data_IF_630503317300
#
_entry.id   IF_630503317300
#
_cell.length_a   1.000
_cell.length_b   1.000
_cell.length_c   1.000
_cell.angle_alpha   90.00
_cell.angle_beta   90.00
_cell.angle_gamma   90.00
#
_symmetry.space_group_name_H-M   'P 1'
#
loop_
_entity.id
_entity.type
_entity.pdbx_description
1 polymer ?
#
# COMPACT_ATOMS: atom_id res chain seq x y z
N UNK A 1 14.06 -25.42 11.87
CA UNK A 1 12.99 -24.82 11.98
C UNK A 1 11.76 -25.18 11.53
N UNK A 2 10.44 -24.95 11.95
CA UNK A 2 9.46 -25.66 12.19
C UNK A 2 9.22 -25.85 10.56
N UNK A 3 8.62 -27.19 10.31
CA UNK A 3 7.56 -27.07 9.06
C UNK A 3 5.87 -27.20 8.93
N UNK A 4 5.31 -26.87 7.77
CA UNK A 4 4.27 -27.09 7.59
C UNK A 4 3.38 -28.38 7.99
N UNK A 5 4.16 -29.33 8.03
CA UNK A 5 3.78 -30.51 8.92
C UNK A 5 2.94 -30.31 10.16
N UNK A 6 3.92 -29.81 10.96
CA UNK A 6 3.14 -29.91 12.52
C UNK A 6 1.81 -28.90 12.18
N UNK A 7 1.69 -28.07 11.35
CA UNK A 7 0.31 -27.31 11.23
C UNK A 7 -0.73 -28.76 11.00
N UNK A 8 -0.30 -29.38 10.27
CA UNK A 8 -0.62 -30.74 9.41
C UNK A 8 -1.41 -31.73 10.95
N UNK A 9 -0.66 -31.98 11.75
CA UNK A 9 -0.45 -32.69 12.82
C UNK A 9 -1.50 -32.03 13.71
N UNK A 10 -1.12 -30.66 14.31
CA UNK A 10 -2.27 -30.07 15.28
C UNK A 10 -3.63 -30.00 14.80
N UNK A 11 -3.62 -29.23 13.71
CA UNK A 11 -4.58 -28.69 13.17
C UNK A 11 -5.03 -28.40 11.59
N UNK A 12 -5.47 -29.93 11.16
CA UNK A 12 -5.85 -30.46 9.87
C UNK A 12 -6.91 -29.29 9.30
N UNK A 13 -7.70 -29.02 9.28
CA UNK A 13 -8.58 -27.93 9.01
C UNK A 13 -7.72 -26.63 8.51
N UNK A 14 -6.96 -26.11 9.44
CA UNK A 14 -6.19 -24.50 8.87
C UNK A 14 -4.97 -25.02 8.39
N UNK A 15 -4.48 -26.33 7.88
CA UNK A 15 -3.61 -27.01 7.35
C UNK A 15 -4.31 -26.90 5.73
N UNK A 16 -5.34 -27.68 5.59
CA UNK A 16 -6.38 -27.89 4.50
C UNK A 16 -6.76 -25.90 3.90
N UNK A 17 -7.12 -25.04 4.91
CA UNK A 17 -7.13 -23.88 4.54
C UNK A 17 -6.31 -22.83 4.14
N UNK A 18 -4.79 -23.36 4.02
CA UNK A 18 -3.39 -22.79 3.75
C UNK A 18 -3.18 -23.22 2.52
N UNK A 19 -3.36 -24.93 2.81
CA UNK A 19 -3.28 -25.05 1.09
C UNK A 19 -4.14 -25.01 -0.12
N UNK A 20 -5.59 -24.55 0.33
CA UNK A 20 -6.72 -24.38 -0.33
C UNK A 20 -6.40 -22.74 -0.93
N UNK A 21 -5.60 -21.74 -0.16
CA UNK A 21 -5.43 -20.51 -0.64
C UNK A 21 -3.84 -20.30 -1.16
N UNK A 22 -3.16 -21.28 -1.36
CA UNK A 22 -2.25 -21.35 -1.55
C UNK A 22 -2.31 -21.93 -3.37
N UNK A 23 -3.40 -22.77 -3.42
CA UNK A 23 -3.80 -23.40 -4.69
C UNK A 23 -4.64 -22.12 -5.13
N UNK A 24 -5.57 -21.23 -4.68
CA UNK A 24 -5.86 -19.72 -5.54
C UNK A 24 -5.34 -19.20 -5.52
N UNK A 25 -3.93 -18.60 -5.29
CA UNK A 25 -2.85 -17.76 -5.34
C UNK A 25 -2.46 -18.26 -6.87
N UNK A 26 -1.60 -19.80 -6.58
CA UNK A 26 -1.37 -20.57 -8.02
C UNK A 26 -2.46 -19.98 -9.44
N UNK A 27 -3.90 -20.42 -9.15
CA UNK A 27 -4.75 -20.58 -10.13
C UNK A 27 -4.51 -19.07 -10.62
N UNK A 28 -4.82 -17.80 -9.71
CA UNK A 28 -5.20 -16.79 -10.12
C UNK A 28 -4.13 -15.77 -10.78
N UNK A 29 -4.52 -14.95 -11.94
CA UNK A 29 -4.19 -13.18 -11.39
C UNK A 29 -4.43 -12.54 -10.58
N UNK A 30 -3.31 -12.54 -9.63
CA UNK A 30 -3.60 -11.09 -8.74
C UNK A 30 -3.00 -9.73 -9.67
N UNK A 31 -4.67 -8.63 -9.34
CA UNK A 31 -4.35 -7.60 -9.71
C UNK A 31 -4.76 -6.17 -8.72
N UNK A 32 -4.87 -6.93 -7.39
CA UNK A 32 -5.02 -6.01 -6.47
C UNK A 32 -3.86 -5.23 -6.16
N UNK A 33 -3.97 -3.81 -6.32
CA UNK A 33 -2.70 -3.12 -6.37
C UNK A 33 -1.73 -2.76 -4.64
N UNK A 34 -2.64 -3.66 -4.00
CA UNK A 34 -2.39 -3.46 -2.42
C UNK A 34 -1.74 -5.15 -2.33
N UNK A 35 -1.37 -5.93 -2.86
CA UNK A 35 -1.06 -7.18 -2.56
C UNK A 35 0.24 -7.71 -3.19
N UNK A 36 0.80 -8.34 -3.00
CA UNK A 36 2.44 -9.19 -3.68
C UNK A 36 2.89 -10.40 -2.70
N UNK A 37 3.23 -10.77 -3.27
CA UNK A 37 3.96 -12.49 -3.29
C UNK A 37 5.41 -11.65 -2.63
N UNK A 38 5.45 -11.86 -1.14
CA UNK A 38 7.08 -12.21 -0.72
C UNK A 38 7.81 -13.31 -0.70
N UNK A 39 9.20 -13.33 -0.58
CA UNK A 39 10.28 -14.04 -0.69
C UNK A 39 10.34 -14.72 0.23
N UNK A 40 10.71 -16.17 -0.09
CA UNK A 40 10.52 -17.23 1.23
C UNK A 40 11.46 -16.79 2.42
N UNK A 41 12.46 -16.18 2.21
CA UNK A 41 13.28 -15.64 3.41
C UNK A 41 12.52 -14.46 4.29
N UNK A 42 11.76 -13.78 3.57
CA UNK A 42 10.97 -12.64 4.34
C UNK A 42 9.61 -14.10 5.04
N UNK A 43 9.31 -14.55 4.25
CA UNK A 43 7.93 -16.09 5.28
C UNK A 43 9.43 -16.92 6.15
N UNK A 44 10.25 -16.84 5.95
CA UNK A 44 10.91 -17.82 7.07
C UNK A 44 10.99 -16.95 7.95
N UNK A 45 11.28 -15.95 7.96
CA UNK A 45 12.29 -14.98 9.01
C UNK A 45 10.29 -14.28 9.86
N UNK A 46 9.22 -14.26 9.65
CA UNK A 46 7.71 -14.59 10.03
C UNK A 46 7.41 -15.73 10.79
N UNK A 47 8.17 -16.77 10.02
CA UNK A 47 7.86 -18.38 10.67
C UNK A 47 8.98 -18.50 12.01
N UNK A 48 9.83 -17.46 12.10
CA UNK A 48 10.98 -17.61 13.41
C UNK A 48 10.61 -17.28 14.86
N UNK A 49 11.16 -18.52 15.72
CA UNK A 49 11.36 -18.15 17.34
C UNK A 49 11.23 -16.83 17.74
N UNK A 50 11.20 -16.09 17.09
CA UNK A 50 11.29 -14.47 17.85
C UNK A 50 9.74 -13.88 17.53
N UNK A 51 8.75 -14.66 17.49
CA UNK A 51 7.20 -14.47 18.08
C UNK A 51 7.11 -15.08 19.42
N UNK A 52 8.33 -15.93 20.17
CA UNK A 52 8.05 -16.00 21.67
C UNK A 52 8.25 -14.76 22.93
N UNK A 53 9.68 -13.62 21.60
CA UNK A 53 10.40 -12.62 22.44
C UNK A 53 9.12 -11.62 22.89
N UNK A 54 9.35 -11.36 24.01
CA UNK A 54 8.19 -10.29 24.54
C UNK A 54 8.86 -9.11 24.84
N UNK A 55 9.14 -7.68 23.98
CA UNK A 55 9.92 -6.81 24.09
C UNK A 55 9.66 -5.32 23.65
N UNK A 56 8.74 -5.16 25.17
CA UNK A 56 8.62 -3.73 25.26
C UNK A 56 9.60 -2.68 25.28
N UNK A 57 9.83 -1.45 24.99
CA UNK A 57 10.40 -0.53 25.09
C UNK A 57 11.13 -0.71 23.44
N UNK A 58 12.45 -0.39 23.53
CA UNK A 58 13.25 0.41 22.63
C UNK A 58 14.88 -0.84 22.56
N UNK A 59 15.64 -0.79 21.78
CA UNK A 59 16.91 -1.20 21.68
C UNK A 59 17.70 -0.23 22.81
N UNK A 60 18.25 -1.63 23.73
CA UNK A 60 19.36 -0.55 24.65
C UNK A 60 18.16 -0.05 26.00
N UNK A 61 16.78 -0.38 25.85
CA UNK A 61 15.94 -0.01 26.84
C UNK A 61 15.08 -0.18 27.11
N UNK A 62 14.74 -1.79 27.20
CA UNK A 62 13.94 -2.64 27.60
C UNK A 62 13.00 -2.59 28.43
N UNK A 63 11.99 -3.09 29.01
CA UNK A 63 11.69 -3.02 30.25
C UNK A 63 11.53 -4.96 30.34
N UNK A 64 12.24 -5.51 29.65
CA UNK A 64 12.16 -6.96 29.81
C UNK A 64 13.68 -7.19 29.75
N UNK A 65 14.12 -8.73 30.29
CA UNK A 65 15.75 -9.21 29.90
C UNK A 65 15.10 -9.56 28.78
N UNK A 66 16.76 -10.64 28.19
CA UNK A 66 16.99 -11.41 27.19
C UNK A 66 16.49 -11.16 25.88
N UNK A 67 16.81 -9.30 25.73
CA UNK A 67 16.48 -9.09 24.39
C UNK A 67 17.57 -8.96 23.44
N UNK A 68 18.77 -9.16 24.00
CA UNK A 68 19.93 -9.04 23.41
C UNK A 68 20.21 -9.39 21.73
N UNK A 69 19.14 -10.37 21.18
CA UNK A 69 19.02 -10.99 20.07
C UNK A 69 17.99 -10.25 19.42
N UNK A 70 17.01 -9.43 20.20
CA UNK A 70 16.20 -8.94 19.55
C UNK A 70 16.26 -7.42 19.61
N UNK A 71 17.07 -6.68 20.08
CA UNK A 71 17.80 -5.45 19.93
C UNK A 71 18.61 -5.90 18.30
N UNK A 72 19.50 -6.80 18.11
CA UNK A 72 20.02 -6.67 17.04
C UNK A 72 18.95 -6.42 15.54
N UNK A 73 18.31 -7.48 16.03
CA UNK A 73 17.19 -7.65 14.84
C UNK A 73 16.43 -6.41 14.65
N UNK A 74 16.22 -5.50 15.62
CA UNK A 74 15.62 -4.44 15.36
C UNK A 74 16.31 -2.77 15.16
N UNK A 75 17.61 -3.03 15.36
CA UNK A 75 18.71 -1.90 14.82
C UNK A 75 18.81 -2.36 13.79
N UNK A 76 18.96 -3.62 13.03
CA UNK A 76 19.21 -3.71 11.41
C UNK A 76 18.23 -3.17 10.49
N UNK A 77 16.77 -3.35 10.99
CA UNK A 77 15.64 -2.92 10.73
C UNK A 77 15.41 -1.45 10.49
N UNK A 78 15.74 -1.09 11.67
CA UNK A 78 16.06 0.50 11.49
C UNK A 78 17.18 1.08 10.94
N UNK A 79 18.23 0.60 10.86
CA UNK A 79 19.27 0.83 9.59
C UNK A 79 19.35 0.88 8.60
N UNK A 80 18.98 -0.09 7.99
CA UNK A 80 18.33 -1.03 6.68
C UNK A 80 17.25 -0.15 6.59
N UNK A 81 15.78 0.61 7.16
CA UNK A 81 15.19 1.59 6.37
C UNK A 81 15.93 2.95 6.39
N UNK A 82 16.39 3.55 7.26
CA UNK A 82 17.10 4.74 7.03
C UNK A 82 17.84 5.42 6.20
N UNK A 83 18.78 3.19 5.57
CA UNK A 83 19.56 3.85 3.94
C UNK A 83 18.79 3.71 2.83
N UNK A 84 17.81 2.76 3.28
CA UNK A 84 17.06 2.91 2.24
C UNK A 84 16.15 4.15 1.71
N UNK A 85 15.49 4.44 2.65
CA UNK A 85 14.71 5.87 1.94
C UNK A 85 15.45 7.25 2.24
N UNK A 86 17.04 7.49 3.09
CA UNK A 86 17.20 8.60 3.16
C UNK A 86 17.09 9.38 4.26
N UNK A 87 16.99 8.62 5.19
CA UNK A 87 16.22 9.72 6.18
C UNK A 87 17.19 9.41 8.13
N UNK A 88 16.64 10.40 8.46
CA UNK A 88 17.51 10.04 10.16
C UNK A 88 17.27 9.29 11.21
N UNK A 89 15.99 8.81 11.17
CA UNK A 89 14.72 8.12 12.45
C UNK A 89 13.94 7.42 11.27
N UNK A 90 13.77 5.88 12.13
CA UNK A 90 13.01 4.85 11.37
C UNK A 90 12.18 4.49 12.93
N UNK A 91 11.02 4.35 12.93
CA UNK A 91 10.29 3.26 13.92
C UNK A 91 9.48 2.21 12.72
N UNK A 92 10.40 0.86 13.14
CA UNK A 92 9.84 -0.20 12.81
C UNK A 92 9.03 -1.14 13.42
N UNK A 93 8.43 -0.60 14.38
CA UNK A 93 7.33 -1.08 15.25
C UNK A 93 6.27 -1.25 15.39
N UNK A 94 5.44 -0.18 14.46
CA UNK A 94 4.07 -0.18 13.77
C UNK A 94 3.52 -1.64 13.52
N UNK A 95 2.49 -2.08 13.69
CA UNK A 95 1.84 -3.47 13.39
C UNK A 95 1.13 -3.07 12.37
N UNK A 96 0.84 -2.53 11.87
CA UNK A 96 0.02 -1.73 10.38
C UNK A 96 0.58 -0.34 9.98
N UNK A 97 -0.19 0.02 8.79
CA UNK A 97 0.11 1.74 7.99
C UNK A 97 -0.83 2.12 8.86
N UNK A 98 -2.06 1.80 9.25
CA UNK A 98 -3.38 2.12 10.03
C UNK A 98 -2.33 2.57 11.43
N UNK A 99 -2.13 2.01 12.53
CA UNK A 99 -1.30 2.31 13.25
C UNK A 99 -0.01 2.98 13.52
N UNK A 100 0.03 3.27 12.45
CA UNK A 100 1.89 4.13 12.35
C UNK A 100 1.55 5.61 11.88
N UNK A 101 -0.12 5.42 11.22
CA UNK A 101 -1.41 6.99 11.02
C UNK A 101 -1.83 7.27 12.09
N UNK A 102 -2.15 6.16 13.11
CA UNK A 102 -2.34 7.25 14.09
C UNK A 102 -1.60 7.21 15.17
N UNK A 103 -0.72 6.75 15.05
CA UNK A 103 0.57 7.12 16.16
C UNK A 103 1.52 8.65 15.95
N UNK A 104 1.39 8.85 14.47
CA UNK A 104 1.39 9.96 13.80
C UNK A 104 0.42 11.20 14.04
N UNK A 105 -0.85 11.17 13.64
CA UNK A 105 -1.57 11.76 13.91
C UNK A 105 -2.04 12.72 15.95
N UNK A 106 -1.53 10.81 16.63
CA UNK A 106 -2.44 12.06 17.95
C UNK A 106 -0.60 12.24 18.61
N UNK A 107 0.27 11.97 17.75
CA UNK A 107 1.30 12.76 18.29
C UNK A 107 1.41 14.35 18.37
N UNK A 108 0.92 14.68 16.78
CA UNK A 108 1.09 15.85 16.59
C UNK A 108 -0.12 16.55 17.20
N UNK A 109 -1.49 15.85 16.83
CA UNK A 109 -2.83 16.50 17.01
C UNK A 109 -3.48 16.44 18.29
N UNK A 110 -4.40 17.24 18.81
CA UNK A 110 -5.39 17.18 19.69
C UNK A 110 -6.68 16.34 19.17
N UNK A 111 -7.43 15.99 19.99
CA UNK A 111 -8.68 15.52 19.31
C UNK A 111 -9.67 16.80 19.19
N UNK A 112 -10.23 17.10 18.19
CA UNK A 112 -10.80 18.16 17.38
C UNK A 112 -10.07 18.93 16.89
N UNK A 113 -9.04 18.89 16.38
CA UNK A 113 -7.65 19.37 15.87
C UNK A 113 -8.48 19.21 14.21
N UNK A 114 -8.13 20.59 13.11
CA UNK A 114 -8.63 20.09 12.24
C UNK A 114 -7.65 19.45 11.25
N UNK A 115 -7.35 18.16 10.57
CA UNK A 115 -6.81 17.43 9.53
C UNK A 115 -7.20 17.47 8.20
N UNK A 116 -6.63 18.06 7.25
CA UNK A 116 -6.96 17.97 5.62
C UNK A 116 -6.27 16.88 5.24
N UNK A 117 -7.09 15.89 4.62
CA UNK A 117 -6.45 14.78 4.21
C UNK A 117 -7.36 14.33 1.96
N UNK A 118 -6.54 13.63 1.46
CA UNK A 118 -7.37 13.18 0.31
C UNK A 118 -9.15 12.62 0.66
N UNK A 119 -9.99 13.02 0.16
CA UNK A 119 -11.45 13.01 -0.13
C UNK A 119 -11.12 11.15 -0.40
N UNK A 120 -12.22 10.50 0.15
CA UNK A 120 -12.05 8.63 0.16
C UNK A 120 -12.30 8.65 -1.44
N UNK A 121 -13.66 9.51 -1.85
CA UNK A 121 -14.22 8.80 -3.68
C UNK A 121 -12.80 9.10 -4.42
N UNK A 122 -12.39 10.02 -4.26
CA UNK A 122 -10.80 10.60 -4.97
C UNK A 122 -9.85 9.55 -5.28
N UNK A 123 -9.71 8.63 -4.12
CA UNK A 123 -8.52 7.62 -3.90
C UNK A 123 -8.03 7.84 -2.57
N UNK A 124 -8.32 8.85 -1.69
CA UNK A 124 -7.64 8.67 0.06
C UNK A 124 -7.93 7.76 0.67
N UNK A 125 -7.07 7.44 1.68
CA UNK A 125 -7.11 6.41 2.38
C UNK A 125 -8.13 6.53 3.51
N UNK A 126 -9.00 5.19 4.01
CA UNK A 126 -9.67 4.97 5.62
C UNK A 126 -8.95 6.11 6.50
N UNK A 127 -7.84 5.55 6.82
CA UNK A 127 -6.84 6.35 8.01
C UNK A 127 -6.65 7.86 7.49
N UNK A 128 -7.31 8.46 6.70
CA UNK A 128 -6.86 9.86 6.18
C UNK A 128 -8.21 10.91 6.97
N UNK A 129 -9.24 10.36 7.41
CA UNK A 129 -10.16 10.80 8.15
C UNK A 129 -11.89 10.48 7.44
N UNK A 130 -11.75 8.94 7.20
CA UNK A 130 -13.36 8.69 7.08
C UNK A 130 -13.96 8.43 8.64
N UNK A 131 -15.08 8.61 8.16
CA UNK A 131 -15.78 9.27 9.57
C UNK A 131 -16.22 7.86 10.02
N UNK A 132 -15.82 6.82 9.70
CA UNK A 132 -16.29 5.00 10.41
C UNK A 132 -14.79 4.48 10.85
N UNK A 133 -13.75 5.52 10.67
CA UNK A 133 -12.73 5.41 10.85
C UNK A 133 -12.48 6.47 12.23
N UNK A 134 -11.15 6.05 12.79
CA UNK A 134 -10.76 6.57 14.52
C UNK A 134 -10.27 7.90 13.97
N UNK A 135 -9.26 7.97 12.85
CA UNK A 135 -9.17 9.63 12.53
C UNK A 135 -10.73 10.23 12.34
N UNK A 136 -11.61 10.14 11.54
CA UNK A 136 -12.49 11.08 11.34
C UNK A 136 -13.62 10.97 12.32
N UNK A 137 -13.54 10.46 13.40
CA UNK A 137 -14.05 10.59 14.87
C UNK A 137 -13.79 11.07 15.66
N UNK A 138 -12.19 11.20 16.05
CA UNK A 138 -11.33 11.98 17.04
C UNK A 138 -11.27 13.60 16.08
N UNK A 139 -10.96 13.38 14.97
CA UNK A 139 -10.57 15.04 14.07
C UNK A 139 -11.66 15.65 13.49
N UNK A 140 -11.43 17.32 13.19
CA UNK A 140 -12.34 17.59 12.16
C UNK A 140 -11.14 17.56 11.26
N UNK A 141 -11.97 16.48 9.87
CA UNK A 141 -11.37 16.18 8.36
C UNK A 141 -12.27 17.42 7.71
N UNK A 142 -11.31 17.88 7.04
CA UNK A 142 -11.27 18.96 5.87
C UNK A 142 -10.59 18.12 4.31
N UNK A 143 -11.61 17.67 3.65
CA UNK A 143 -10.91 16.41 2.58
C UNK A 143 -10.22 17.72 1.01
N UNK A 144 -9.18 17.56 0.29
CA UNK A 144 -9.13 17.91 -0.86
C UNK A 144 -8.92 16.79 -1.78
N UNK A 145 -9.16 16.85 -3.35
CA UNK A 145 -9.86 16.08 -4.64
C UNK A 145 -8.78 16.45 -5.69
N UNK A 146 -9.36 15.89 -6.68
CA UNK A 146 -8.56 15.76 -8.01
C UNK A 146 -9.66 16.71 -8.63
N UNK A 147 -9.04 17.38 -10.12
CA UNK A 147 -9.84 18.23 -10.58
C UNK A 147 -10.98 16.62 -11.76
N UNK A 148 -11.46 17.77 -12.79
CA UNK A 148 -12.10 16.93 -13.58
C UNK A 148 -11.81 15.73 -14.90
N UNK A 149 -10.13 16.20 -14.60
CA UNK A 149 -9.45 15.41 -15.45
C UNK A 149 -8.56 14.35 -14.46
N UNK A 150 -8.96 13.86 -13.16
CA UNK A 150 -8.73 13.13 -12.39
C UNK A 150 -7.17 13.29 -11.91
N UNK A 151 -6.69 14.39 -11.46
CA UNK A 151 -4.94 14.78 -11.16
C UNK A 151 -5.38 15.83 -9.91
N UNK A 152 -4.55 15.62 -9.08
CA UNK A 152 -4.63 16.25 -7.71
C UNK A 152 -4.60 17.97 -8.20
N UNK A 153 -5.82 18.76 -7.42
CA UNK A 153 -6.07 19.90 -7.74
C UNK A 153 -5.36 20.72 -6.69
N UNK A 154 -4.25 20.82 -6.48
CA UNK A 154 -3.18 21.66 -6.30
C UNK A 154 -3.30 23.14 -5.55
N UNK A 155 -4.25 24.22 -6.24
CA UNK A 155 -4.93 25.41 -6.18
C UNK A 155 -6.30 25.20 -5.03
N UNK A 156 -6.72 24.43 -5.62
CA UNK A 156 -7.89 24.45 -4.63
C UNK A 156 -7.30 23.25 -2.85
N UNK A 157 -6.22 22.34 -2.99
CA UNK A 157 -5.75 22.39 -2.07
C UNK A 157 -5.47 23.42 -1.22
N UNK A 158 -4.63 24.45 -1.50
CA UNK A 158 -3.97 25.66 -1.06
C UNK A 158 -4.82 26.61 -0.56
N UNK A 159 -6.21 26.96 -1.84
CA UNK A 159 -7.37 27.93 -1.06
C UNK A 159 -7.96 27.11 -0.05
N UNK A 160 -8.08 25.65 0.31
CA UNK A 160 -9.15 25.31 1.21
C UNK A 160 -7.87 24.96 2.28
N UNK A 161 -6.75 25.26 2.34
CA UNK A 161 -5.89 25.28 3.16
C UNK A 161 -5.41 26.38 4.38
N UNK A 162 -5.54 27.48 3.54
CA UNK A 162 -5.67 28.62 4.02
C UNK A 162 -6.95 29.23 4.66
N UNK A 163 -7.63 28.48 3.92
CA UNK A 163 -9.06 29.03 4.62
C UNK A 163 -9.62 28.05 5.96
N UNK A 164 -9.06 26.80 5.97
CA UNK A 164 -9.53 26.31 7.29
C UNK A 164 -8.36 26.06 7.81
N UNK A 165 -6.80 26.59 7.81
CA UNK A 165 -5.71 26.11 8.63
C UNK A 165 -5.59 24.92 9.46
N UNK A 166 -5.61 24.35 8.73
CA UNK A 166 -5.30 22.73 9.36
C UNK A 166 -4.00 22.62 10.29
N UNK A 167 -4.10 21.73 11.16
CA UNK A 167 -2.90 21.32 11.83
C UNK A 167 -2.08 20.71 11.79
N UNK A 168 -2.50 19.75 10.21
CA UNK A 168 -1.61 18.92 9.86
C UNK A 168 -2.61 18.54 8.77
N UNK A 169 -1.32 18.46 7.30
CA UNK A 169 -2.07 18.08 5.55
C UNK A 169 -1.52 16.89 5.86
N UNK A 170 -2.55 15.93 5.25
CA UNK A 170 -2.12 14.29 4.20
C UNK A 170 -1.89 14.36 3.57
N UNK A 171 -0.72 13.96 2.62
CA UNK A 171 -0.23 13.72 1.61
C UNK A 171 -0.30 12.00 1.52
N UNK A 172 -0.65 11.40 0.01
CA UNK A 172 -0.55 10.40 -0.22
C UNK A 172 -2.35 9.33 -0.75
N UNK A 173 -2.23 8.42 -1.24
CA UNK A 173 -3.45 8.05 -1.87
C UNK A 173 -3.51 6.52 -2.08
N UNK A 174 -4.25 5.61 -1.72
CA UNK A 174 -4.58 3.90 -1.94
C UNK A 174 -5.11 4.16 -3.24
N UNK A 175 -6.09 4.80 -4.22
CA UNK A 175 -6.18 4.78 -5.66
C UNK A 175 -6.06 6.01 -6.62
N UNK A 176 -4.49 6.66 -6.58
CA UNK A 176 -4.40 7.67 -7.09
C UNK A 176 -2.94 7.29 -8.01
N UNK A 177 -3.15 7.05 -9.86
CA UNK A 177 -2.33 6.87 -10.39
C UNK A 177 -1.44 7.61 -10.90
N UNK A 178 -1.36 8.27 -10.99
CA UNK A 178 -0.48 9.76 -11.06
C UNK A 178 0.64 10.11 -10.18
N UNK A 179 1.75 10.94 -10.66
CA UNK A 179 3.02 11.26 -9.87
C UNK A 179 2.27 12.31 -8.47
N UNK A 180 2.64 12.16 -7.61
CA UNK A 180 2.78 13.24 -6.16
C UNK A 180 3.51 14.47 -6.00
N UNK A 181 2.94 15.80 -6.42
CA UNK A 181 4.03 16.33 -6.19
C UNK A 181 4.10 17.25 -4.76
N UNK A 182 5.26 16.37 -3.89
CA UNK A 182 5.53 16.65 -2.45
C UNK A 182 6.38 17.73 -1.91
N UNK A 183 6.98 18.19 -3.03
CA UNK A 183 7.14 20.14 -3.15
C UNK A 183 5.95 20.98 -2.55
N UNK A 184 5.00 21.18 -3.66
CA UNK A 184 3.72 21.28 -3.97
C UNK A 184 3.19 21.51 -2.68
N UNK A 185 2.63 20.38 -2.20
CA UNK A 185 2.18 19.84 -0.54
C UNK A 185 2.74 20.79 0.37
N UNK A 186 4.52 20.62 0.22
CA UNK A 186 5.40 21.43 1.33
C UNK A 186 5.16 23.18 1.14
N UNK A 187 4.87 23.69 0.00
CA UNK A 187 4.47 25.02 -0.03
C UNK A 187 3.23 24.93 0.52
N UNK A 188 2.35 24.56 0.52
CA UNK A 188 0.84 24.45 0.96
C UNK A 188 1.18 24.52 2.28
N UNK A 189 1.33 23.31 3.00
CA UNK A 189 2.14 23.43 4.30
C UNK A 189 2.24 24.54 5.62
N UNK A 190 3.55 25.18 4.36
CA UNK A 190 4.16 26.09 5.13
C UNK A 190 3.23 27.66 4.93
N UNK A 191 2.54 27.79 3.87
CA UNK A 191 1.98 29.31 3.94
C UNK A 191 0.53 28.94 5.07
N UNK A 192 0.21 27.22 5.02
CA UNK A 192 -1.15 27.00 5.94
C UNK A 192 -0.55 27.31 7.38
N UNK A 193 0.33 27.06 7.02
CA UNK A 193 1.36 26.93 9.09
C UNK A 193 1.06 25.33 9.43
N UNK A 194 0.84 24.63 8.60
CA UNK A 194 0.85 22.89 8.91
C UNK A 194 1.65 22.45 9.05
N UNK A 195 1.44 20.80 9.89
CA UNK A 195 2.27 19.73 9.88
C UNK A 195 2.49 19.09 8.21
N UNK A 196 3.03 18.84 7.50
CA UNK A 196 3.18 17.95 6.31
C UNK A 196 3.28 16.31 6.04
N UNK A 197 2.38 15.59 6.86
CA UNK A 197 2.75 14.07 6.86
C UNK A 197 2.34 13.31 5.54
N UNK A 198 3.04 12.82 5.07
CA UNK A 198 3.00 11.69 4.07
C UNK A 198 2.86 10.55 4.39
N UNK A 199 2.03 9.77 3.84
CA UNK A 199 1.61 8.27 3.12
C UNK A 199 2.25 7.94 2.51
N UNK A 200 3.19 7.69 2.29
CA UNK A 200 3.64 6.47 0.76
C UNK A 200 3.54 5.04 0.87
N UNK A 201 2.54 4.67 1.21
CA UNK A 201 2.16 3.41 1.81
C UNK A 201 1.96 2.64 0.25
N UNK A 202 1.88 2.94 -0.70
CA UNK A 202 1.19 2.35 -2.06
C UNK A 202 2.53 2.41 -3.03
N UNK A 203 3.29 3.60 -2.87
CA UNK A 203 4.28 4.06 -4.05
C UNK A 203 6.06 3.74 -3.20
N UNK A 204 5.82 3.27 -1.75
CA UNK A 204 7.28 2.40 -1.33
C UNK A 204 7.81 2.48 -1.85
N UNK A 205 7.93 1.37 -2.59
CA UNK A 205 8.82 0.57 -3.32
C UNK A 205 9.30 1.34 -4.30
N UNK A 206 8.86 2.21 -5.48
CA UNK A 206 8.79 3.15 -6.24
C UNK A 206 9.90 4.13 -5.62
N UNK A 207 9.73 4.84 -4.43
CA UNK A 207 10.33 5.62 -3.54
C UNK A 207 11.49 5.26 -3.60
N UNK A 208 11.59 4.11 -2.68
CA UNK A 208 12.72 3.27 -2.53
C UNK A 208 14.06 3.12 -3.52
N UNK A 209 13.45 2.67 -5.13
CA UNK A 209 13.44 2.80 -6.40
C UNK A 209 14.32 3.92 -7.03
N UNK A 210 13.78 4.75 -6.38
CA UNK A 210 13.99 6.44 -7.39
C UNK A 210 12.86 6.53 -8.61
N UNK A 211 11.60 5.77 -8.40
CA UNK A 211 10.98 5.77 -9.76
C UNK A 211 9.55 6.69 -9.44
N UNK A 212 9.65 6.70 -8.29
CA UNK A 212 8.42 7.90 -7.96
C UNK A 212 9.44 9.38 -6.84
N UNK A 213 9.39 10.65 -7.24
CA UNK A 213 9.60 11.45 -6.17
C UNK A 213 9.69 11.19 -4.60
N UNK A 214 10.73 11.24 -3.72
CA UNK A 214 10.85 10.68 -2.18
C UNK A 214 10.33 11.85 -1.49
N UNK A 215 9.25 11.74 -0.61
CA UNK A 215 8.70 12.79 0.09
C UNK A 215 9.32 13.42 1.33
N UNK A 216 10.56 12.28 2.07
CA UNK A 216 11.49 12.40 2.63
C UNK A 216 12.33 14.14 2.93
N UNK A 217 12.71 14.71 1.59
CA UNK A 217 13.00 16.39 1.81
C UNK A 217 11.91 17.05 2.10
N UNK A 218 10.82 17.23 1.86
CA UNK A 218 9.62 17.76 1.98
C UNK A 218 8.76 17.88 3.52
N UNK A 219 8.63 16.69 3.96
CA UNK A 219 7.09 16.16 4.77
C UNK A 219 7.98 16.26 5.95
N UNK A 220 7.40 16.46 6.79
CA UNK A 220 7.89 16.37 8.08
C UNK A 220 7.86 15.28 9.25
N UNK A 221 7.08 14.08 8.91
CA UNK A 221 6.93 12.99 8.94
C UNK A 221 6.52 11.86 7.81
N UNK A 222 7.01 10.88 7.64
CA UNK A 222 6.37 10.12 6.35
C UNK A 222 6.03 8.76 7.14
N UNK A 223 4.93 8.24 6.87
CA UNK A 223 4.34 7.31 7.20
C UNK A 223 4.25 5.70 5.99
N UNK A 224 4.52 4.60 5.93
CA UNK A 224 4.57 3.33 5.28
C UNK A 224 3.78 2.58 5.84
N UNK A 225 3.32 1.39 5.12
CA UNK A 225 3.01 0.02 5.10
C UNK A 225 4.38 -0.29 4.17
N UNK A 226 4.76 -1.91 4.70
CA UNK A 226 5.86 -2.80 4.01
C UNK A 226 5.81 -3.48 3.22
N UNK A 227 4.14 -4.17 2.56
CA UNK A 227 3.73 -5.40 2.17
C UNK A 227 3.34 -4.95 0.97
N UNK A 228 3.58 -3.97 0.39
CA UNK A 228 2.40 -3.62 -1.02
C UNK A 228 3.79 -3.53 -1.89
N UNK A 229 4.17 -2.43 -2.76
CA UNK A 229 4.78 -2.30 -3.68
C UNK A 229 6.85 -2.49 -2.74
N UNK A 230 6.36 -2.02 -1.78
CA UNK A 230 8.07 -2.78 -1.06
C UNK A 230 8.21 -4.32 -0.72
N UNK A 231 6.92 -5.18 -1.14
CA UNK A 231 6.97 -6.82 -0.72
C UNK A 231 7.81 -6.88 -0.01
N UNK A 232 7.57 -6.60 1.59
CA UNK A 232 7.79 -6.97 2.67
C UNK A 232 6.57 -7.70 2.95
N UNK A 233 6.80 -7.70 4.72
CA UNK A 233 5.47 -8.54 5.50
C UNK A 233 4.79 -7.39 5.72
N UNK A 234 3.37 -7.68 5.82
CA UNK A 234 2.21 -6.97 6.64
C UNK A 234 2.80 -6.49 8.08
N UNK A 235 3.01 -4.95 8.17
CA UNK A 235 3.82 -4.16 8.84
C UNK A 235 3.74 -2.79 8.65
N UNK A 236 4.15 -1.52 9.53
CA UNK A 236 4.04 -0.62 9.62
C UNK A 236 5.35 0.55 9.46
N UNK A 237 5.64 1.42 8.92
CA UNK A 237 7.04 2.31 9.15
C UNK A 237 6.24 3.70 9.37
N UNK A 238 7.35 4.23 10.56
CA UNK A 238 7.39 5.94 10.77
C UNK A 238 8.78 6.28 10.31
N UNK A 239 8.78 7.50 9.52
CA UNK A 239 10.46 7.68 8.86
C UNK A 239 9.76 9.54 8.84
N UNK A 240 11.55 9.71 9.28
CA UNK A 240 11.65 11.49 9.76
C UNK A 240 13.06 12.03 9.39
N UNK A 241 13.32 12.80 9.53
CA UNK A 241 14.28 13.93 10.11
C UNK A 241 14.17 13.78 11.83
N UNK A 242 15.52 13.99 11.98
CA UNK A 242 15.82 13.86 13.59
C UNK A 242 15.48 14.83 14.47
N UNK A 243 15.56 15.83 13.41
CA UNK A 243 14.38 17.75 14.27
C UNK A 243 13.17 17.31 14.64
N UNK A 244 12.27 16.11 13.39
CA UNK A 244 10.84 15.77 13.98
C UNK A 244 10.90 14.83 14.86
N UNK A 245 12.15 14.05 14.80
CA UNK A 245 11.54 13.02 16.00
C UNK A 245 11.95 13.37 17.15
N UNK A 246 12.62 14.34 17.37
CA UNK A 246 12.69 14.34 18.57
C UNK A 246 11.77 15.71 19.23
N UNK A 247 10.75 16.26 18.42
CA UNK A 247 10.20 17.36 18.38
C UNK A 247 8.53 16.34 19.10
N UNK A 248 8.22 15.18 18.21
CA UNK A 248 7.15 14.94 18.35
C UNK A 248 6.85 13.36 18.96
N UNK A 249 8.17 12.83 19.16
CA UNK A 249 8.64 11.44 19.75
C UNK A 249 7.65 10.45 19.51
N UNK A 250 7.42 9.98 18.49
CA UNK A 250 7.09 8.89 17.81
C UNK A 250 7.46 7.33 18.38
N UNK A 251 8.53 7.60 19.31
CA UNK A 251 8.90 5.83 19.74
C UNK A 251 7.67 5.98 21.07
N UNK A 252 7.37 7.12 21.86
CA UNK A 252 6.25 7.30 22.61
C UNK A 252 4.95 7.42 22.32
N UNK A 253 4.74 7.53 21.60
CA UNK A 253 3.52 7.47 20.48
C UNK A 253 2.76 6.22 19.66
N UNK A 254 3.76 5.54 19.74
CA UNK A 254 3.86 3.93 19.44
C UNK A 254 4.16 2.83 20.45
N UNK A 255 5.21 3.37 21.76
CA UNK A 255 5.08 2.77 22.82
C UNK A 255 5.29 3.67 24.40
N UNK A 256 4.52 3.41 24.67
CA UNK A 256 2.89 2.69 25.22
C UNK A 256 2.00 3.75 24.81
N UNK A 257 2.08 4.72 23.61
CA UNK A 257 0.76 5.12 23.08
C UNK A 257 0.06 4.80 22.94
N UNK A 258 -0.15 3.77 21.63
CA UNK A 258 -0.97 2.82 21.37
C UNK A 258 -0.80 1.42 20.81
N UNK A 259 0.60 1.40 21.05
CA UNK A 259 0.68 -0.57 21.03
C UNK A 259 1.83 -1.18 22.60
N UNK A 260 1.41 -2.31 22.63
CA UNK A 260 2.23 -2.62 23.69
C UNK A 260 3.31 -3.68 23.08
N UNK A 261 4.23 -4.79 23.15
CA UNK A 261 5.00 -6.14 22.78
C UNK A 261 5.02 -5.94 21.15
N UNK A 262 6.33 -5.25 20.81
CA UNK A 262 6.50 -5.38 19.26
C UNK A 262 6.68 -6.86 18.55
N UNK A 263 6.47 -6.84 17.63
CA UNK A 263 6.04 -8.06 16.43
C UNK A 263 7.54 -8.40 16.53
N UNK A 264 8.51 -9.03 17.20
CA UNK A 264 9.65 -9.57 16.67
C UNK A 264 10.16 -10.10 15.87
N UNK A 265 9.24 -10.93 15.44
CA UNK A 265 9.49 -11.90 13.93
C UNK A 265 8.95 -11.24 13.07
N UNK A 266 7.80 -10.33 13.30
CA UNK A 266 7.31 -9.34 11.43
C UNK A 266 9.06 -8.25 11.52
N UNK A 267 9.50 -7.72 12.63
CA UNK A 267 10.63 -6.48 12.26
C UNK A 267 12.10 -7.79 11.86
N UNK A 268 12.08 -8.97 12.12
CA UNK A 268 12.99 -9.35 11.55
C UNK A 268 12.44 -9.99 9.87
N UNK A 269 11.45 -9.80 9.77
CA UNK A 269 11.06 -9.68 8.08
C UNK A 269 10.74 -8.72 7.75
N UNK A 270 10.39 -7.47 8.57
CA UNK A 270 10.86 -5.89 7.59
C UNK A 270 12.30 -6.03 7.34
N UNK A 271 13.34 -6.19 8.14
CA UNK A 271 14.91 -6.31 8.33
C UNK A 271 15.35 -7.33 6.85
N UNK A 272 14.69 -8.29 6.88
CA UNK A 272 15.44 -8.71 5.40
C UNK A 272 14.68 -8.67 4.00
N UNK A 273 13.14 -8.15 4.32
CA UNK A 273 12.74 -7.32 3.32
C UNK A 273 13.43 -5.79 2.44
N UNK A 274 14.36 -4.87 3.61
CA UNK A 274 14.64 -3.91 3.67
C UNK A 274 16.46 -4.57 3.01
N UNK A 275 16.88 -5.30 3.37
CA UNK A 275 18.09 -5.82 2.25
C UNK A 275 18.16 -5.96 1.41
N UNK A 276 16.73 -6.53 0.50
CA UNK A 276 16.22 -6.96 -0.48
C UNK A 276 16.29 -5.97 -1.03
N UNK A 277 15.24 -5.02 -0.47
CA UNK A 277 15.33 -3.47 -1.53
C UNK A 277 16.24 -2.91 -1.55
N UNK A 278 18.21 -2.63 -0.82
CA UNK A 278 19.08 -2.22 -0.93
C UNK A 278 19.69 -2.85 -2.25
N UNK A 279 19.38 -3.87 -2.64
CA UNK A 279 19.69 -4.77 -4.26
C UNK A 279 19.42 -3.94 -5.29
N UNK A 280 20.12 -3.52 -6.30
CA UNK A 280 20.21 -3.44 -7.63
C UNK A 280 19.08 -4.39 -8.47
N UNK A 281 18.72 -5.68 -8.31
CA UNK A 281 17.73 -6.39 -8.45
C UNK A 281 16.12 -5.72 -8.09
N UNK A 282 16.11 -5.28 -7.08
CA UNK A 282 15.08 -4.64 -6.70
C UNK A 282 14.69 -3.21 -7.43
N UNK A 283 15.87 -2.32 -7.93
CA UNK A 283 14.97 -1.28 -8.75
C UNK A 283 14.86 -1.86 -10.31
N UNK A 284 15.29 -3.21 -10.84
CA UNK A 284 14.87 -3.99 -11.83
C UNK A 284 13.39 -4.21 -11.57
N UNK A 285 13.19 -4.99 -10.61
CA UNK A 285 11.79 -5.34 -10.11
C UNK A 285 10.82 -4.26 -10.27
N UNK A 286 11.27 -2.86 -9.02
CA UNK A 286 10.09 -1.86 -9.11
C UNK A 286 9.81 -1.10 -11.09
N UNK A 287 11.01 -1.22 -11.46
CA UNK A 287 11.07 -0.87 -12.70
C UNK A 287 9.86 -1.63 -13.94
N UNK A 288 10.35 -3.13 -13.78
CA UNK A 288 8.98 -4.32 -14.36
C UNK A 288 7.44 -3.86 -13.81
N UNK A 289 7.74 -3.42 -12.62
CA UNK A 289 5.87 -3.15 -11.99
C UNK A 289 5.40 -1.81 -12.73
N UNK A 290 5.98 -0.85 -12.97
CA UNK A 290 5.73 0.41 -13.74
C UNK A 290 5.49 0.25 -15.30
N UNK A 291 6.60 -0.54 -15.58
CA UNK A 291 6.37 -0.72 -17.32
C UNK A 291 5.15 -1.91 -17.18
N UNK A 292 4.67 -2.65 -16.62
CA UNK A 292 3.81 -3.90 -16.70
C UNK A 292 2.94 -2.93 -16.78
N UNK A 293 2.61 -1.65 -15.74
CA UNK A 293 1.01 -0.93 -15.50
C UNK A 293 0.97 -0.09 -16.65
N UNK A 294 2.21 0.85 -17.13
CA UNK A 294 1.95 1.63 -18.49
C UNK A 294 1.22 0.75 -19.59
N UNK A 295 1.78 -0.87 -19.64
CA UNK A 295 1.59 -1.85 -20.72
C UNK A 295 0.15 -2.22 -20.78
N UNK A 296 -0.25 -2.48 -19.26
CA UNK A 296 -1.89 -2.97 -19.09
C UNK A 296 -3.03 -1.77 -19.24
N UNK A 297 -2.83 -0.76 -18.82
CA UNK A 297 -2.93 0.06 -19.23
C UNK A 297 -2.94 0.49 -20.34
N UNK A 298 -2.36 0.42 -21.58
CA UNK A 298 -2.15 0.72 -22.83
C UNK A 298 -2.82 0.12 -23.56
N UNK A 299 -3.08 -1.50 -23.24
CA UNK A 299 -3.93 -2.47 -23.49
C UNK A 299 -5.46 -2.68 -23.13
N UNK A 300 -5.62 -2.32 -22.00
CA UNK A 300 -6.83 -1.79 -21.73
C UNK A 300 -7.63 -0.51 -22.83
N UNK A 301 -6.68 0.78 -22.65
CA UNK A 301 -7.20 1.98 -23.34
C UNK A 301 -7.64 1.57 -25.27
N UNK A 302 -6.43 0.82 -25.75
CA UNK A 302 -6.69 0.10 -27.09
C UNK A 302 -7.55 -0.76 -27.44
N UNK A 303 -8.62 -1.21 -26.08
CA UNK A 303 -9.69 -2.22 -25.61
C UNK A 303 -10.93 -1.38 -25.56
N UNK A 304 -10.41 0.17 -25.49
CA UNK A 304 -11.92 0.97 -25.22
C UNK A 304 -12.41 0.88 -24.09
N UNK A 305 -11.69 0.82 -23.03
CA UNK A 305 -11.61 0.52 -22.14
C UNK A 305 -10.75 2.07 -21.58
N UNK A 306 -12.28 3.15 -20.31
CA UNK A 306 -11.91 4.50 -20.27
C UNK A 306 -10.65 4.23 -18.53
N UNK A 307 -9.76 4.54 -18.82
CA UNK A 307 -8.92 4.50 -17.74
C UNK A 307 -8.92 6.37 -16.71
N UNK A 308 -9.13 6.63 -15.73
CA UNK A 308 -9.34 7.53 -15.03
C UNK A 308 -7.94 8.43 -15.06
N UNK A 309 -8.21 9.52 -15.68
CA UNK A 309 -6.28 10.52 -15.87
C UNK A 309 -6.21 10.04 -16.74
N UNK A 310 -6.71 9.30 -17.79
CA UNK A 310 -5.80 8.83 -19.10
C UNK A 310 -5.00 7.67 -19.27
N UNK A 311 -4.24 7.56 -17.70
CA UNK A 311 -3.07 6.43 -17.56
C UNK A 311 -2.72 6.21 -16.73
N UNK A 312 -1.75 5.44 -16.27
CA UNK A 312 -0.58 6.00 -14.69
C UNK A 312 0.69 6.47 -15.14
N UNK A 313 1.45 6.75 -13.70
CA UNK A 313 2.80 7.29 -13.62
C UNK A 313 3.02 5.87 -12.74
N UNK A 314 2.64 4.96 -12.21
CA UNK A 314 3.23 4.17 -11.14
C UNK A 314 2.51 2.90 -11.38
N UNK A 315 2.66 2.19 -10.16
CA UNK A 315 2.25 0.58 -9.98
C UNK A 315 0.95 0.59 -10.02
N UNK A 316 -0.73 1.60 -10.35
CA UNK A 316 -1.77 0.98 -10.25
C UNK A 316 -2.54 1.79 -11.47
N UNK A 317 -3.65 1.42 -11.57
CA UNK A 317 -4.86 2.46 -12.91
C UNK A 317 -6.25 2.25 -11.85
N UNK A 318 -6.92 3.06 -12.33
CA UNK A 318 -8.44 3.28 -12.32
C UNK A 318 -9.20 2.87 -13.61
N UNK A 319 -9.75 2.08 -13.59
CA UNK A 319 -11.02 1.66 -14.67
C UNK A 319 -12.17 2.14 -14.44
N UNK A 320 -12.63 3.39 -15.62
CA UNK A 320 -14.04 3.74 -15.73
C UNK A 320 -15.18 2.75 -16.32
N UNK A 321 -15.83 2.21 -15.36
CA UNK A 321 -16.82 1.64 -15.85
C UNK A 321 -18.02 2.10 -16.25
N UNK A 322 -18.64 3.47 -16.36
CA UNK A 322 -19.41 4.22 -16.77
C UNK A 322 -20.04 4.15 -18.45
N UNK A 323 -18.92 3.61 -18.48
CA UNK A 323 -19.57 4.04 -20.47
C UNK A 323 -19.86 2.58 -20.50
N UNK A 324 -20.50 1.63 -19.54
CA UNK A 324 -20.61 -0.23 -20.30
C UNK A 324 -21.88 -0.70 -19.32
N UNK A 325 -22.56 0.67 -18.77
CA UNK A 325 -23.45 0.18 -17.77
C UNK A 325 -23.49 -1.26 -16.50
N UNK A 326 -22.21 -0.72 -16.40
CA UNK A 326 -21.76 -2.21 -14.90
C UNK A 326 -21.25 -1.34 -14.07
N UNK A 327 -21.65 -2.15 -12.52
CA UNK A 327 -21.08 -1.68 -11.51
C UNK A 327 -19.39 -2.12 -10.95
N UNK A 328 -18.86 -1.64 -10.32
CA UNK A 328 -17.51 -2.15 -9.79
C UNK A 328 -17.96 -3.30 -9.54
N UNK A 329 -18.64 -3.25 -8.57
CA UNK A 329 -19.23 -4.82 -7.45
C UNK A 329 -19.56 -5.85 -8.56
N UNK A 330 -20.20 -5.85 -9.44
CA UNK A 330 -20.64 -6.81 -10.59
C UNK A 330 -19.15 -6.88 -11.50
N UNK A 331 -18.60 -6.28 -11.76
CA UNK A 331 -17.18 -6.58 -12.68
C UNK A 331 -16.49 -7.49 -11.80
N UNK A 332 -15.82 -6.68 -10.53
CA UNK A 332 -15.16 -7.59 -9.28
C UNK A 332 -15.81 -8.88 -9.20
N UNK A 333 -16.97 -9.34 -9.56
CA UNK A 333 -17.24 -10.79 -9.09
C UNK A 333 -16.92 -11.54 -10.34
N UNK A 334 -17.19 -11.11 -11.58
CA UNK A 334 -17.38 -11.83 -12.91
C UNK A 334 -15.82 -12.24 -13.18
N UNK A 335 -14.89 -10.94 -13.13
CA UNK A 335 -13.30 -11.26 -13.20
C UNK A 335 -13.11 -12.11 -11.68
N UNK A 336 -13.59 -11.94 -10.85
CA UNK A 336 -13.11 -13.61 -9.48
C UNK A 336 -13.68 -15.29 -10.27
N UNK A 337 -14.80 -14.59 -10.72
CA UNK A 337 -15.10 -15.86 -11.62
C UNK A 337 -14.20 -16.27 -12.84
N UNK A 338 -13.59 -15.70 -13.13
CA UNK A 338 -12.06 -15.61 -14.31
C UNK A 338 -10.89 -16.20 -13.85
N UNK A 339 -11.04 -16.38 -12.45
CA UNK A 339 -9.97 -16.02 -11.45
C UNK A 339 -9.19 -14.71 -11.94
N UNK A 340 -9.41 -13.58 -11.89
CA UNK A 340 -8.50 -12.33 -12.07
C UNK A 340 -9.37 -11.61 -10.33
N UNK A 341 -8.29 -11.69 -9.70
CA UNK A 341 -8.07 -11.18 -8.25
C UNK A 341 -8.57 -9.57 -8.73
N UNK A 342 -9.22 -8.59 -8.21
CA UNK A 342 -9.51 -7.09 -8.46
C UNK A 342 -10.38 -6.82 -7.28
N UNK A 343 -10.22 -5.56 -6.94
CA UNK A 343 -11.45 -4.67 -6.25
C UNK A 343 -12.02 -3.83 -7.18
N UNK A 344 -13.27 -3.54 -6.63
CA UNK A 344 -14.39 -2.35 -6.83
C UNK A 344 -13.49 -1.18 -6.49
N UNK A 345 -13.62 0.21 -7.10
CA UNK A 345 -13.11 1.05 -6.54
C UNK A 345 -14.29 2.46 -6.63
N UNK A 346 -14.61 3.11 -5.54
CA UNK A 346 -15.36 4.52 -6.64
C UNK A 346 -14.03 5.35 -7.50
N UNK A 347 -15.18 5.99 -8.46
CA UNK A 347 -13.98 6.87 -9.11
C UNK A 347 -14.62 7.98 -8.95
N UNK A 348 -13.43 9.18 -9.35
CA UNK A 348 -13.30 10.71 -9.26
C UNK A 348 -14.97 10.83 -9.34
N UNK A 349 -15.65 11.93 -8.55
CA UNK A 349 -17.42 12.25 -8.49
C UNK A 349 -18.26 10.79 -9.19
N UNK A 350 -18.07 9.98 -8.62
CA UNK A 350 -18.62 8.39 -8.64
C UNK A 350 -20.67 8.93 -8.55
N UNK A 351 -20.99 8.04 -9.52
CA UNK A 351 -22.72 8.48 -8.84
C UNK A 351 -23.53 7.33 -8.69
N UNK A 352 -22.28 6.64 -7.86
CA UNK A 352 -22.83 5.73 -7.04
C UNK A 352 -22.31 5.45 -5.34
N UNK A 353 -22.89 4.39 -4.63
CA UNK A 353 -22.36 4.44 -3.67
C UNK A 353 -21.19 3.54 -3.12
N UNK A 354 -19.99 3.72 -2.01
CA UNK A 354 -18.84 2.50 -1.72
C UNK A 354 -18.80 1.38 -1.63
N UNK A 355 -19.95 1.16 -1.73
CA UNK A 355 -20.68 -0.17 -1.84
C UNK A 355 -20.84 -1.00 -2.99
N UNK A 356 -21.18 0.00 -4.02
CA UNK A 356 -21.27 -0.53 -5.73
C UNK A 356 -20.11 0.08 -6.20
N UNK A 357 -19.95 0.87 -6.01
CA UNK A 357 -18.67 1.52 -7.49
C UNK A 357 -18.87 1.69 -8.75
N UNK A 358 -18.28 3.16 -9.51
CA UNK A 358 -18.26 2.42 -11.02
C UNK A 358 -17.15 2.68 -11.51
N UNK A 359 -16.13 1.92 -10.73
CA UNK A 359 -14.84 1.51 -10.96
C UNK A 359 -14.54 0.44 -10.75
N UNK A 360 -13.01 -0.45 -11.23
CA UNK A 360 -12.12 -1.34 -10.33
C UNK A 360 -11.08 -0.58 -10.05
N UNK A 361 -9.84 -0.73 -9.44
CA UNK A 361 -8.95 -0.52 -9.33
C UNK A 361 -7.57 -1.87 -9.87
N UNK A 362 -6.56 -2.00 -10.28
CA UNK A 362 -6.16 -2.76 -11.34
C UNK A 362 -4.34 -2.36 -10.59
N UNK A 363 -3.51 -3.34 -10.28
CA UNK A 363 -2.25 -2.98 -10.30
C UNK A 363 -1.43 -4.23 -10.94
N UNK A 364 -0.33 -4.51 -10.57
CA UNK A 364 1.15 -4.93 -11.35
C UNK A 364 2.19 -5.15 -10.23
N UNK A 365 2.32 -4.99 -9.18
CA UNK A 365 3.63 -5.71 -7.80
C UNK A 365 3.42 -6.84 -7.58
N UNK A 366 2.07 -7.75 -7.64
CA UNK A 366 1.93 -9.26 -7.67
C UNK A 366 2.56 -10.23 -9.05
N UNK A 367 1.72 -9.70 -10.15
CA UNK A 367 2.43 -10.05 -11.49
C UNK A 367 3.35 -10.03 -11.34
N UNK A 368 4.34 -8.91 -11.60
CA UNK A 368 5.51 -8.64 -11.61
C UNK A 368 6.30 -9.17 -11.03
N UNK A 369 6.14 -10.04 -9.51
CA UNK A 369 6.68 -10.15 -8.72
C UNK A 369 6.33 -11.86 -8.84
N UNK A 370 5.92 -12.28 -10.09
CA UNK A 370 5.51 -13.85 -10.62
C UNK A 370 6.16 -14.09 -11.42
N UNK A 371 6.87 -12.71 -12.39
CA UNK A 371 7.59 -12.76 -12.98
C UNK A 371 7.02 -12.81 -14.91
N UNK A 372 5.85 -11.82 -14.79
CA UNK A 372 5.21 -11.83 -16.17
C UNK A 372 5.94 -10.11 -16.25
N UNK A 373 5.71 -10.51 -17.56
CA UNK A 373 6.43 -8.78 -18.36
C UNK A 373 5.46 -8.63 -19.13
N UNK A 374 5.81 -6.99 -19.57
CA UNK A 374 4.96 -6.49 -20.74
C UNK A 374 3.96 -6.91 -21.62
N UNK A 375 4.78 -8.35 -22.10
CA UNK A 375 4.17 -9.06 -23.38
C UNK A 375 3.02 -10.05 -23.06
N UNK A 376 2.87 -10.03 -21.36
CA UNK A 376 1.54 -10.66 -20.76
C UNK A 376 0.88 -9.87 -20.74
N UNK A 377 1.11 -8.26 -19.92
CA UNK A 377 0.06 -7.02 -19.77
C UNK A 377 -1.02 -6.67 -20.86
N UNK A 378 -0.61 -7.42 -22.30
CA UNK A 378 -1.50 -7.33 -23.16
C UNK A 378 -2.55 -8.77 -23.44
N UNK A 379 -2.53 -9.29 -23.03
CA UNK A 379 -3.26 -10.88 -22.43
C UNK A 379 -3.78 -10.83 -21.45
N UNK A 380 -3.37 -10.25 -20.41
CA UNK A 380 -4.00 -9.89 -19.04
C UNK A 380 -5.08 -8.54 -19.64
N UNK A 381 -4.74 -7.87 -20.31
CA UNK A 381 -5.44 -6.84 -20.75
C UNK A 381 -6.77 -7.31 -21.75
N UNK A 382 -6.75 -8.34 -22.42
CA UNK A 382 -7.69 -9.42 -23.53
C UNK A 382 -8.91 -10.40 -21.96
N UNK A 383 -7.96 -10.37 -21.36
CA UNK A 383 -8.86 -11.15 -20.34
C UNK A 383 -10.10 -10.36 -19.55
N UNK A 384 -9.29 -9.46 -18.87
CA UNK A 384 -10.61 -8.35 -18.35
C UNK A 384 -11.42 -7.40 -19.36
N UNK A 385 -10.77 -6.93 -20.77
CA UNK A 385 -11.83 -6.83 -21.70
C UNK A 385 -12.66 -7.32 -21.82
N UNK A 386 -12.60 -9.22 -21.62
CA UNK A 386 -13.19 -10.12 -22.27
C UNK A 386 -14.67 -9.71 -21.16
N UNK A 387 -14.48 -9.94 -19.81
CA UNK A 387 -14.76 -9.87 -18.78
C UNK A 387 -15.84 -8.56 -19.00
N UNK A 388 -15.28 -7.36 -18.79
CA UNK A 388 -15.73 -6.30 -19.08
C UNK A 388 -17.24 -6.01 -20.06
N UNK A 389 -16.57 -6.75 -21.40
CA UNK A 389 -17.42 -6.25 -22.21
C UNK A 389 -18.53 -7.49 -22.73
N UNK A 390 -18.29 -8.22 -22.40
CA UNK A 390 -19.11 -9.86 -22.94
C UNK A 390 -19.59 -10.73 -21.87
N UNK A 391 -19.17 -9.92 -19.96
CA UNK A 391 -20.17 -10.79 -19.14
C UNK A 391 -19.74 -11.79 -18.68
N UNK A 392 -20.61 -12.29 -17.87
CA UNK A 392 -21.01 -14.30 -17.89
C UNK A 392 -20.45 -14.91 -19.10
N UNK A 393 -20.77 -14.87 -20.58
CA UNK A 393 -20.75 -15.44 -21.49
C UNK A 393 -19.09 -15.40 -21.75
N UNK A 394 -18.33 -14.81 -21.45
CA UNK A 394 -17.19 -14.85 -21.85
C UNK A 394 -16.18 -15.42 -20.56
N UNK A 395 -16.65 -15.56 -19.51
CA UNK A 395 -15.55 -15.95 -18.71
C UNK A 395 -14.47 -17.40 -18.88
N UNK A 396 -15.26 -18.11 -19.34
CA UNK A 396 -14.85 -19.04 -19.80
C UNK A 396 -13.44 -19.22 -20.74
N UNK A 397 -13.70 -17.62 -21.85
CA UNK A 397 -12.27 -17.40 -22.78
C UNK A 397 -11.59 -16.82 -21.88
N UNK A 398 -11.87 -16.01 -20.76
CA UNK A 398 -11.10 -15.03 -20.08
C UNK A 398 -9.99 -16.17 -19.15
N UNK A 399 -10.85 -17.42 -18.86
CA UNK A 399 -9.94 -18.19 -17.75
C UNK A 399 -9.26 -19.18 -18.48
N UNK A 400 -9.36 -18.90 -19.38
CA UNK A 400 -7.99 -19.71 -20.11
C UNK A 400 -7.00 -18.89 -20.86
N UNK A 401 -7.44 -18.01 -20.73
CA UNK A 401 -6.06 -17.19 -20.89
C UNK A 401 -5.21 -16.99 -19.17
N UNK A 402 -5.93 -16.87 -18.54
CA UNK A 402 -5.43 -16.68 -16.92
C UNK A 402 -4.97 -18.06 -16.38
N UNK A 403 -5.60 -19.39 -17.27
CA UNK A 403 -5.21 -20.69 -16.92
C UNK A 403 -3.33 -20.91 -17.93
N UNK A 404 -3.30 -20.09 -19.38
CA UNK A 404 -1.89 -20.07 -20.00
C UNK A 404 -0.60 -19.34 -19.28
N UNK A 405 -1.13 -18.22 -18.75
CA UNK A 405 -0.35 -17.14 -17.72
C UNK A 405 0.04 -17.85 -16.26
N UNK A 406 -0.81 -18.68 -15.62
CA UNK A 406 -0.60 -18.95 -14.53
C UNK A 406 0.50 -20.60 -14.65
N UNK A 407 0.05 -21.40 -15.53
CA UNK A 407 0.95 -22.07 -15.91
C UNK A 407 2.51 -22.08 -16.16
N UNK A 408 2.39 -20.85 -17.11
CA UNK A 408 3.53 -20.50 -17.48
C UNK A 408 4.73 -19.88 -16.39
N UNK A 409 3.58 -18.98 -15.72
CA UNK A 409 4.49 -18.43 -14.51
C UNK A 409 4.13 -19.28 -13.06
N UNK A 410 4.53 -20.17 -12.53
CA UNK A 410 3.71 -20.65 -11.55
C UNK A 410 4.26 -20.40 -10.31
N UNK A 411 4.08 -20.16 -9.02
CA UNK A 411 4.27 -19.90 -7.72
C UNK A 411 4.72 -20.66 -6.91
N UNK A 412 6.51 -20.94 -6.56
CA UNK A 412 7.55 -21.67 -6.46
C UNK A 412 7.29 -21.61 -4.76
#
# INVERSE_FOLDING_TARGET
>A
MYSFDEVKNVDPEIAQAIVDEQNRQNSHIELIASENWVSKAVMAAMGSPLTNKYAEGYPGKRYYGGCECVDVVENLAIERAKELFGCDYANVQPHSGAQANLAVQFAICNPGDTIMGMNLDHGGHLTHGSPVNISGKYFKIVPYGVNDEGFIDYDQLRDIALETRPKMIIAGASAYARTIDFKRFRQVADEAGAVLMVDMAHIAGLVAAGLHPSPIPYADVVTTTTHKTLRGPRGGLILCNQEAADKYNFNKAIFPGIQGGPLMHVIAAKAVCFKEALADEFKTYQKGIVDNAQALCSGLLARGIKIVSGGTDNHLMLVDLTNFDLTGKAVEKLLDEAHITANKNAIPNDPKSPFVTSGIRLGTPAVTSRGMGTEDMDRIAEAVALVIKGGEEKIAEARAIVQELTDRYPLV
#
